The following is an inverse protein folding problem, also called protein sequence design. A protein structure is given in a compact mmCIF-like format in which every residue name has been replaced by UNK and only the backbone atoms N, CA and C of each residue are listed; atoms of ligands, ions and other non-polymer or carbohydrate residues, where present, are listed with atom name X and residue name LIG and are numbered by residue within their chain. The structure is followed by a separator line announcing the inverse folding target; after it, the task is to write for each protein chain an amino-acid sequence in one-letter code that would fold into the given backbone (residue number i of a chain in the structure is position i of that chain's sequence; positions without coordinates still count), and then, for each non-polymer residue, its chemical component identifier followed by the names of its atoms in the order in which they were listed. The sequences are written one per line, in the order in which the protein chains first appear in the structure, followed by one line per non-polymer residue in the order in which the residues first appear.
data_IF_472585650674
#
_entry.id   IF_472585650674
#
_cell.length_a   1.000
_cell.length_b   1.000
_cell.length_c   1.000
_cell.angle_alpha   90.00
_cell.angle_beta   90.00
_cell.angle_gamma   90.00
#
_symmetry.space_group_name_H-M   'P 1'
#
loop_
_entity.id
_entity.type
_entity.pdbx_description
1 polymer ?
#
# COMPACT_ATOMS: atom_id res chain seq x y z
N UNK A 1 -46.56 -46.85 -16.66
CA UNK A 1 -45.42 -46.38 -15.69
C UNK A 1 -45.32 -45.41 -15.36
N UNK A 2 -45.06 -44.79 -13.99
CA UNK A 2 -44.75 -43.14 -13.79
C UNK A 2 -43.81 -42.89 -13.82
N UNK A 3 -43.53 -41.10 -14.43
CA UNK A 3 -42.09 -40.90 -14.04
C UNK A 3 -42.29 -39.27 -13.97
N UNK A 4 -42.80 -38.86 -12.58
CA UNK A 4 -42.88 -37.56 -12.91
C UNK A 4 -41.44 -36.96 -12.23
N UNK A 5 -40.37 -36.56 -13.58
CA UNK A 5 -39.56 -36.39 -12.99
C UNK A 5 -39.34 -34.39 -12.50
N UNK A 6 -39.58 -34.52 -11.15
CA UNK A 6 -39.25 -33.04 -10.27
C UNK A 6 -38.07 -32.65 -10.57
N UNK A 7 -38.01 -31.51 -11.20
CA UNK A 7 -36.69 -30.72 -11.31
C UNK A 7 -36.63 -29.91 -10.01
N UNK A 8 -35.54 -30.35 -9.50
CA UNK A 8 -34.83 -29.72 -8.14
C UNK A 8 -35.09 -28.39 -8.70
N UNK A 9 -35.89 -27.17 -7.71
CA UNK A 9 -35.24 -25.36 -8.18
C UNK A 9 -33.86 -25.88 -7.74
N UNK A 10 -33.26 -24.67 -8.35
CA UNK A 10 -31.87 -23.94 -8.40
C UNK A 10 -32.16 -22.87 -7.43
N UNK A 11 -31.35 -23.71 -5.98
CA UNK A 11 -31.40 -22.05 -4.67
C UNK A 11 -31.06 -20.98 -5.54
N UNK A 12 -30.93 -19.91 -5.37
CA UNK A 12 -29.80 -18.90 -5.94
C UNK A 12 -28.96 -18.75 -4.81
N UNK A 13 -27.61 -19.15 -4.96
CA UNK A 13 -26.39 -18.84 -4.53
C UNK A 13 -26.59 -17.27 -3.50
N UNK A 14 -27.03 -17.60 -2.18
CA UNK A 14 -27.00 -16.28 -1.48
C UNK A 14 -25.28 -15.86 -1.64
N UNK A 15 -25.70 -14.69 -3.03
CA UNK A 15 -24.31 -14.17 -3.15
C UNK A 15 -23.75 -13.35 -1.29
N UNK A 16 -22.67 -14.08 -0.31
CA UNK A 16 -22.73 -13.30 0.56
C UNK A 16 -21.79 -11.84 0.36
N UNK A 17 -21.83 -10.99 1.11
CA UNK A 17 -21.57 -9.53 0.66
C UNK A 17 -19.86 -10.21 0.76
N UNK A 18 -19.51 -9.75 -0.32
CA UNK A 18 -17.75 -10.08 -0.81
C UNK A 18 -17.13 -9.01 0.30
N UNK A 19 -16.29 -9.24 1.52
CA UNK A 19 -16.26 -8.16 1.82
C UNK A 19 -14.94 -7.62 0.99
N UNK A 20 -14.95 -6.12 1.13
CA UNK A 20 -13.89 -5.24 -0.22
C UNK A 20 -12.79 -6.08 -0.05
N UNK A 21 -12.09 -5.88 -1.46
CA UNK A 21 -10.62 -6.71 -1.53
C UNK A 21 -9.51 -5.35 -0.32
N UNK A 22 -8.80 -6.31 0.52
CA UNK A 22 -7.38 -5.51 1.13
C UNK A 22 -6.97 -4.97 0.31
N UNK A 23 -6.86 -3.49 0.00
CA UNK A 23 -5.97 -2.31 -0.95
C UNK A 23 -4.85 -1.50 -0.30
N UNK A 24 -3.56 -1.19 -1.08
CA UNK A 24 -2.42 -0.57 -0.45
C UNK A 24 -2.55 0.57 -1.78
N UNK A 25 -2.33 1.40 -1.42
CA UNK A 25 -2.15 2.67 -2.18
C UNK A 25 -1.02 3.13 -1.81
N UNK A 26 0.33 3.11 -2.37
CA UNK A 26 1.44 4.16 -2.18
C UNK A 26 1.83 5.45 -3.17
N UNK A 27 1.50 6.37 -3.08
CA UNK A 27 1.54 7.96 -3.21
C UNK A 27 2.99 8.78 -3.03
N UNK A 28 4.07 9.43 -3.63
CA UNK A 28 5.08 9.86 -3.47
C UNK A 28 4.41 11.55 -3.79
N UNK A 29 4.91 12.45 -3.07
CA UNK A 29 5.05 13.73 -2.92
C UNK A 29 5.39 14.02 -4.24
N UNK A 30 5.33 15.48 -4.29
CA UNK A 30 5.61 16.65 -5.85
C UNK A 30 7.04 16.23 -5.34
N UNK A 31 7.61 15.60 -6.83
CA UNK A 31 8.97 15.43 -7.04
C UNK A 31 9.79 17.05 -6.73
N UNK A 32 9.61 18.25 -7.25
CA UNK A 32 9.35 19.12 -7.56
C UNK A 32 10.29 19.81 -6.30
N UNK A 33 9.21 19.56 -5.21
CA UNK A 33 9.16 20.01 -3.50
C UNK A 33 9.71 19.49 -3.07
N UNK A 34 9.98 17.86 -3.35
CA UNK A 34 10.29 16.75 -2.54
C UNK A 34 11.75 17.14 -2.52
N UNK A 35 12.83 17.02 -4.16
CA UNK A 35 13.98 17.75 -4.62
C UNK A 35 14.01 18.37 -3.70
N UNK A 36 13.54 20.11 -4.07
CA UNK A 36 14.00 21.56 -3.29
C UNK A 36 14.35 21.23 -1.27
N UNK A 37 13.88 19.75 -0.91
CA UNK A 37 13.31 20.21 0.74
C UNK A 37 14.92 18.78 0.78
N UNK A 38 14.83 18.05 -0.70
CA UNK A 38 15.74 16.74 -0.01
C UNK A 38 15.39 15.65 0.56
N UNK A 39 14.25 15.43 0.38
CA UNK A 39 13.04 14.54 1.08
C UNK A 39 12.14 14.08 0.40
N UNK A 40 11.64 13.00 0.42
CA UNK A 40 10.56 12.26 -0.63
C UNK A 40 9.54 11.72 0.34
N UNK A 41 8.52 12.94 -0.03
CA UNK A 41 7.31 12.48 1.11
C UNK A 41 6.76 11.11 0.52
N UNK A 42 6.54 10.10 1.28
CA UNK A 42 5.72 9.12 0.95
C UNK A 42 3.91 9.11 1.89
N UNK A 43 3.08 8.36 1.23
CA UNK A 43 2.29 8.62 1.69
C UNK A 43 1.39 7.07 1.31
N UNK A 44 1.20 6.67 2.35
CA UNK A 44 0.84 4.97 2.08
C UNK A 44 -0.71 5.15 2.49
N UNK A 45 -1.94 4.15 1.73
CA UNK A 45 -3.36 4.40 1.97
C UNK A 45 -3.90 2.75 2.09
N UNK A 46 -4.74 2.65 2.80
CA UNK A 46 -5.24 1.33 3.16
C UNK A 46 -6.52 1.29 3.35
N UNK A 47 -7.43 1.10 1.90
CA UNK A 47 -8.27 0.82 1.70
C UNK A 47 -9.24 -0.99 1.92
N UNK A 48 -10.16 -0.55 2.47
CA UNK A 48 -11.26 -2.09 2.70
C UNK A 48 -11.08 -3.32 3.69
N UNK A 49 -9.97 -2.70 4.72
CA UNK A 49 -9.24 -2.95 5.92
C UNK A 49 -10.38 -2.95 6.72
N UNK A 50 -10.03 -3.85 7.68
CA UNK A 50 -10.58 -4.17 9.24
C UNK A 50 -10.06 -3.60 10.13
N UNK A 51 -10.15 -2.84 11.23
CA UNK A 51 -9.61 -2.20 12.38
C UNK A 51 -9.58 -3.79 13.32
N UNK A 52 -8.59 -3.75 13.91
CA UNK A 52 -7.12 -3.01 13.76
C UNK A 52 -6.22 -3.49 12.70
N UNK A 53 -5.69 -2.57 12.05
CA UNK A 53 -4.85 -2.43 10.97
C UNK A 53 -3.22 -2.73 11.69
N UNK A 54 -2.15 -3.54 10.62
CA UNK A 54 -1.33 -3.22 11.10
C UNK A 54 -0.22 -2.61 9.49
N UNK A 55 0.62 -1.65 9.24
CA UNK A 55 0.92 -1.18 8.45
C UNK A 55 2.14 -0.98 8.78
N UNK A 56 3.00 -1.57 7.62
CA UNK A 56 4.79 -1.71 7.83
C UNK A 56 5.59 -1.60 6.38
N UNK A 57 6.08 0.18 6.34
CA UNK A 57 6.73 0.11 5.53
C UNK A 57 8.34 -0.40 5.68
N UNK A 58 9.01 -0.99 4.55
CA UNK A 58 10.49 -0.83 3.93
C UNK A 58 10.62 -0.43 2.97
N UNK A 59 11.90 0.57 3.25
CA UNK A 59 12.21 0.92 2.14
C UNK A 59 14.01 0.17 2.34
N UNK A 60 14.79 -0.31 1.23
CA UNK A 60 15.38 -1.34 0.33
C UNK A 60 15.42 -2.22 1.03
N UNK A 61 14.08 -3.12 1.74
CA UNK A 61 14.26 -3.95 2.41
C UNK A 61 14.37 -4.16 4.13
N UNK A 62 14.88 -2.91 4.95
CA UNK A 62 14.61 -2.46 6.27
C UNK A 62 12.99 -2.33 6.58
N UNK A 63 12.78 -2.43 7.58
CA UNK A 63 11.62 -1.87 8.61
C UNK A 63 12.19 -0.71 8.41
N UNK A 64 11.26 0.56 7.97
CA UNK A 64 11.61 1.71 8.20
C UNK A 64 10.89 2.58 9.09
N UNK A 65 9.11 2.37 8.78
CA UNK A 65 8.17 2.64 9.76
C UNK A 65 7.31 1.46 9.57
N UNK A 66 6.51 1.79 11.31
CA UNK A 66 5.13 0.96 11.39
C UNK A 66 4.02 2.03 11.72
N UNK A 67 2.52 1.19 11.17
CA UNK A 67 1.42 1.85 11.80
C UNK A 67 0.51 1.19 11.88
N UNK A 68 -0.51 1.29 13.22
CA UNK A 68 -1.52 0.43 13.52
C UNK A 68 -2.90 0.91 12.62
N UNK A 69 -2.81 2.30 12.36
CA UNK A 69 -3.95 2.93 11.28
C UNK A 69 -4.06 2.33 9.91
N UNK A 70 -5.20 2.64 9.45
CA UNK A 70 -5.18 2.66 7.69
C UNK A 70 -4.28 3.50 6.68
N UNK A 71 -3.90 4.60 7.08
CA UNK A 71 -3.11 5.80 6.75
C UNK A 71 -1.53 5.98 7.32
N UNK A 72 -0.34 6.18 6.72
CA UNK A 72 0.52 6.45 7.13
C UNK A 72 1.57 7.16 6.54
N UNK A 73 2.01 8.15 6.84
CA UNK A 73 3.34 8.82 6.10
C UNK A 73 4.68 9.08 6.62
N UNK A 74 5.54 8.96 5.35
CA UNK A 74 6.35 8.76 5.79
C UNK A 74 7.97 9.51 4.58
N UNK A 75 8.79 10.44 5.47
CA UNK A 75 9.54 11.06 4.75
C UNK A 75 10.85 10.57 4.55
N UNK A 76 10.97 9.74 2.89
CA UNK A 76 12.42 9.68 2.58
C UNK A 76 13.50 10.41 2.75
N UNK A 77 14.58 10.75 3.70
CA UNK A 77 15.48 12.00 3.51
C UNK A 77 16.48 11.60 2.72
N UNK A 78 16.94 12.42 1.67
CA UNK A 78 18.32 12.24 1.08
C UNK A 78 19.70 12.32 1.90
N UNK A 79 19.80 12.62 2.83
CA UNK A 79 20.71 12.72 4.45
C UNK A 79 20.97 11.31 4.68
N UNK A 80 19.41 10.82 4.93
CA UNK A 80 19.40 9.53 5.80
C UNK A 80 19.90 7.97 4.43
N UNK A 81 19.16 8.36 3.48
CA UNK A 81 19.28 7.07 3.00
C UNK A 81 20.21 7.64 1.77
N UNK A 82 20.81 8.67 1.25
CA UNK A 82 21.43 8.95 0.16
C UNK A 82 21.13 9.48 -1.24
N UNK A 83 21.93 9.80 -2.37
CA UNK A 83 20.91 10.17 -3.47
C UNK A 83 21.21 8.62 -4.20
N UNK A 84 20.11 7.96 -4.96
CA UNK A 84 19.49 6.63 -5.54
C UNK A 84 18.37 6.75 -5.53
N UNK A 85 18.02 5.20 -6.27
CA UNK A 85 16.69 4.28 -6.62
C UNK A 85 16.51 3.86 -4.80
N UNK A 86 15.69 3.74 -4.29
CA UNK A 86 15.56 3.32 -3.18
C UNK A 86 13.83 2.71 -3.39
N UNK A 87 13.99 1.36 -3.27
CA UNK A 87 12.79 0.41 -3.35
C UNK A 87 11.72 0.42 -1.89
N UNK A 88 10.42 0.98 -1.94
CA UNK A 88 9.71 1.47 -1.01
C UNK A 88 8.36 0.20 -1.02
N UNK A 89 8.32 -0.50 0.18
CA UNK A 89 7.36 -1.43 -0.10
C UNK A 89 6.18 -1.27 1.06
N UNK A 90 5.19 -1.32 1.05
CA UNK A 90 3.99 -1.14 2.07
C UNK A 90 3.41 -2.38 2.34
N UNK A 91 3.38 -2.90 3.17
CA UNK A 91 2.49 -4.11 3.39
C UNK A 91 1.62 -4.26 4.70
N UNK A 92 -0.02 -3.96 4.41
CA UNK A 92 -0.91 -3.89 5.25
C UNK A 92 -0.94 -5.39 5.75
N UNK A 93 -1.49 -5.45 7.40
CA UNK A 93 -2.25 -7.02 7.37
C UNK A 93 -3.47 -6.08 8.38
N UNK A 94 -4.95 -7.07 8.07
CA UNK A 94 -5.96 -6.78 9.03
C UNK A 94 -5.99 -7.47 9.98
N UNK A 95 -7.74 -6.91 10.67
CA UNK A 95 -7.88 -8.09 12.12
C UNK A 95 -8.13 -9.32 10.99
N UNK A 96 -8.33 -9.49 10.36
CA UNK A 96 -9.31 -11.03 9.67
C UNK A 96 -8.02 -11.67 9.37
N UNK A 97 -6.56 -11.04 9.19
CA UNK A 97 -5.37 -11.26 8.86
C UNK A 97 -5.11 -11.52 7.18
N UNK A 98 -5.94 -10.65 6.66
CA UNK A 98 -5.82 -10.39 5.07
C UNK A 98 -4.34 -9.83 5.08
N UNK A 99 -4.16 -9.35 4.11
CA UNK A 99 -2.65 -8.72 3.90
C UNK A 99 -2.94 -8.29 2.43
N UNK A 100 -1.95 -7.07 1.76
CA UNK A 100 -2.16 -6.71 0.69
C UNK A 100 -0.63 -5.90 0.70
N UNK A 101 -0.06 -5.52 0.07
CA UNK A 101 1.10 -4.59 -0.67
C UNK A 101 0.93 -3.92 -1.81
N UNK A 102 1.86 -3.11 -1.24
CA UNK A 102 2.30 -1.83 -2.57
C UNK A 102 3.75 -1.90 -2.78
N UNK A 103 4.45 -1.90 -4.33
CA UNK A 103 6.05 -1.46 -4.09
C UNK A 103 5.90 -0.36 -5.11
N UNK A 104 6.76 0.35 -4.72
CA UNK A 104 7.14 1.39 -5.61
C UNK A 104 8.72 1.70 -5.63
N UNK A 105 9.40 2.05 -6.93
CA UNK A 105 10.76 2.36 -6.84
C UNK A 105 10.40 4.47 -6.69
N UNK A 106 11.05 5.05 -5.72
CA UNK A 106 11.60 6.16 -5.26
C UNK A 106 13.17 6.60 -5.49
N UNK A 107 13.18 7.76 -6.79
CA UNK A 107 14.33 8.55 -7.02
C UNK A 107 14.98 9.36 -6.70
N UNK A 108 15.66 9.45 -4.92
CA UNK A 108 16.80 10.67 -4.41
C UNK A 108 17.35 11.12 -5.82
N UNK A 109 17.62 12.50 -5.87
CA UNK A 109 18.54 12.72 -6.56
C UNK A 109 18.88 14.10 -6.11
N UNK A 110 20.24 14.20 -5.48
CA UNK A 110 21.03 15.68 -4.87
C UNK A 110 20.98 16.41 -6.21
N UNK A 111 19.71 17.19 -6.06
CA UNK A 111 20.25 18.39 -7.40
C UNK A 111 21.71 19.10 -6.87
N UNK A 112 22.32 18.99 -7.86
CA UNK A 112 23.85 19.79 -7.96
C UNK A 112 23.32 20.89 -8.87
N UNK A 113 22.72 21.78 -8.16
CA UNK A 113 23.09 23.34 -8.60
C UNK A 113 24.42 23.52 -9.26
N UNK A 114 24.74 22.90 -10.66
CA UNK A 114 25.73 23.69 -11.57
C UNK A 114 25.10 24.53 -12.45
N UNK A 115 24.37 25.60 -12.05
CA UNK A 115 24.08 26.22 -13.63
C UNK A 115 24.87 27.57 -13.32
N UNK A 116 26.23 27.28 -14.24
CA UNK A 116 27.13 28.49 -14.19
C UNK A 116 26.69 29.69 -14.87
#
# INVERSE_FOLDING_TARGET
MRFLSTARPAEPVRAWPRLPALRVTLETGDPATDAALGVVSIRVGVAGGRAPMRLYLYVNGDLAEAWTDSEGSFDLSLDEYGPGRHAVTARAVDALGRWAGASLIVACFAETSERE
#
